data_IF_901607647050
#
_entry.id   IF_901607647050
#
_cell.length_a   1.000
_cell.length_b   1.000
_cell.length_c   1.000
_cell.angle_alpha   90.00
_cell.angle_beta   90.00
_cell.angle_gamma   90.00
#
_symmetry.space_group_name_H-M   'P 1'
#
loop_
_entity.id
_entity.type
_entity.pdbx_description
1 polymer ?
#
# COMPACT_ATOMS: atom_id res chain seq x y z
N UNK A 1 -12.21 12.92 -23.63
CA UNK A 1 -11.54 11.99 -22.88
C UNK A 1 -11.30 12.64 -21.52
N UNK A 2 -12.30 12.24 -20.77
CA UNK A 2 -12.15 12.98 -18.98
C UNK A 2 -10.93 11.98 -18.35
N UNK A 3 -9.96 13.03 -18.21
CA UNK A 3 -8.87 12.87 -16.91
C UNK A 3 -9.23 13.45 -15.53
N UNK A 4 -9.89 13.70 -15.01
CA UNK A 4 -10.42 13.97 -13.69
C UNK A 4 -10.96 12.57 -13.02
N UNK A 5 -10.00 13.09 -11.68
CA UNK A 5 -9.86 11.58 -10.93
C UNK A 5 -11.29 11.62 -10.41
N UNK A 6 -11.96 10.65 -9.82
CA UNK A 6 -13.36 10.64 -9.14
C UNK A 6 -13.66 11.18 -7.63
N UNK A 7 -14.37 11.52 -7.32
CA UNK A 7 -14.56 11.38 -5.84
C UNK A 7 -13.77 9.97 -5.12
N UNK A 8 -14.29 8.70 -5.46
CA UNK A 8 -13.40 7.77 -4.88
C UNK A 8 -11.94 7.78 -5.15
N UNK A 9 -11.64 8.27 -6.13
CA UNK A 9 -9.88 7.91 -6.84
C UNK A 9 -9.00 9.10 -5.45
N UNK A 10 -9.88 10.48 -5.23
CA UNK A 10 -9.72 11.10 -4.39
C UNK A 10 -9.22 10.50 -2.68
N UNK A 11 -10.65 9.87 -2.50
CA UNK A 11 -11.02 9.05 -1.09
C UNK A 11 -9.88 8.25 -0.74
N UNK A 12 -9.65 6.96 -1.86
CA UNK A 12 -8.49 6.06 -1.67
C UNK A 12 -7.04 6.99 -1.88
N UNK A 13 -6.97 7.96 -2.51
CA UNK A 13 -5.18 8.18 -2.16
C UNK A 13 -5.08 9.30 -1.11
N UNK A 14 -6.20 9.73 -0.73
CA UNK A 14 -5.94 10.60 0.95
C UNK A 14 -5.76 9.51 2.03
N UNK A 15 -6.48 7.85 1.74
CA UNK A 15 -6.56 6.95 3.08
C UNK A 15 -4.98 6.25 2.92
N UNK A 16 -4.91 5.97 1.58
CA UNK A 16 -3.58 5.80 0.99
C UNK A 16 -2.35 6.42 1.72
N UNK A 17 -2.34 7.90 1.88
CA UNK A 17 -1.31 8.40 2.28
C UNK A 17 -1.43 8.73 4.05
N UNK A 18 -2.48 8.74 4.34
CA UNK A 18 -2.93 9.03 5.87
C UNK A 18 -2.03 7.41 6.08
N UNK A 19 -2.44 6.19 5.98
CA UNK A 19 -1.70 5.40 6.35
C UNK A 19 -0.13 5.10 6.18
N UNK A 20 0.38 5.35 4.93
CA UNK A 20 1.65 5.41 4.58
C UNK A 20 1.95 6.46 5.53
N UNK A 21 1.66 7.54 5.53
CA UNK A 21 2.40 8.80 6.47
C UNK A 21 2.65 7.94 8.12
N UNK A 22 1.30 7.09 9.01
CA UNK A 22 1.36 6.41 10.14
C UNK A 22 2.36 5.23 10.20
N UNK A 23 2.75 5.00 9.00
CA UNK A 23 3.47 3.79 9.32
C UNK A 23 5.11 3.43 8.56
N UNK A 24 5.35 4.05 7.57
CA UNK A 24 6.35 4.03 6.99
C UNK A 24 7.29 4.80 7.93
N UNK A 25 8.38 3.80 8.29
CA UNK A 25 9.30 4.06 9.45
C UNK A 25 10.35 5.23 8.72
N UNK A 26 10.89 6.11 9.46
CA UNK A 26 11.35 7.60 8.87
C UNK A 26 12.89 7.41 8.66
N UNK A 27 13.51 5.97 9.46
CA UNK A 27 14.61 5.56 8.97
C UNK A 27 14.61 4.46 8.05
N UNK A 28 15.25 4.32 6.68
CA UNK A 28 14.81 3.44 5.78
C UNK A 28 15.93 2.05 6.66
N UNK A 29 14.82 0.76 6.47
CA UNK A 29 15.54 -0.43 6.74
C UNK A 29 17.03 -0.39 6.44
N UNK A 30 17.58 -1.72 7.24
CA UNK A 30 18.81 -2.12 6.49
C UNK A 30 18.80 -2.97 5.56
N UNK A 31 19.59 -3.03 4.50
CA UNK A 31 19.74 -3.70 3.50
C UNK A 31 19.26 -5.31 3.74
N UNK A 32 18.36 -5.41 2.45
CA UNK A 32 17.32 -6.74 2.42
C UNK A 32 18.72 -8.00 2.26
N UNK A 33 19.74 -7.53 2.41
CA UNK A 33 21.13 -8.64 1.86
C UNK A 33 21.53 -9.02 3.00
N UNK A 34 21.01 -8.30 4.50
CA UNK A 34 21.20 -8.64 5.40
C UNK A 34 19.72 -9.32 6.61
N UNK A 35 20.31 -10.34 7.52
CA UNK A 35 19.58 -10.79 8.24
C UNK A 35 18.62 -9.86 8.84
N UNK A 36 18.92 -8.87 9.44
CA UNK A 36 18.08 -7.62 9.78
C UNK A 36 17.69 -7.08 8.76
N UNK A 37 17.74 -6.68 7.71
CA UNK A 37 16.77 -6.10 6.71
C UNK A 37 15.69 -6.80 6.18
N UNK A 38 16.36 -8.54 5.66
CA UNK A 38 15.06 -9.22 5.69
C UNK A 38 14.03 -9.34 6.73
N UNK A 39 14.12 -9.02 7.83
CA UNK A 39 13.29 -9.47 8.72
C UNK A 39 12.15 -8.41 9.00
N UNK A 40 13.27 -6.98 8.84
CA UNK A 40 12.25 -5.75 8.83
C UNK A 40 11.68 -5.67 7.37
N UNK A 41 11.91 -6.19 6.42
CA UNK A 41 10.80 -6.28 5.14
C UNK A 41 9.85 -7.01 5.25
N UNK A 42 10.27 -8.72 5.92
CA UNK A 42 9.02 -9.23 5.91
C UNK A 42 7.78 -8.89 7.70
N UNK A 43 8.30 -7.83 8.33
CA UNK A 43 7.23 -7.10 8.93
C UNK A 43 6.46 -5.98 8.61
N UNK A 44 7.47 -5.49 7.76
CA UNK A 44 6.80 -4.43 6.08
C UNK A 44 5.34 -4.99 5.74
N UNK A 45 5.79 -6.38 5.09
CA UNK A 45 4.94 -6.93 4.36
C UNK A 45 3.86 -7.57 4.83
N UNK A 46 3.89 -7.62 6.21
CA UNK A 46 3.11 -8.14 7.34
C UNK A 46 2.09 -6.95 7.62
N UNK A 47 2.58 -5.70 7.74
CA UNK A 47 1.99 -4.66 8.19
C UNK A 47 1.14 -4.17 7.15
N UNK A 48 1.78 -4.24 5.76
CA UNK A 48 0.89 -3.82 4.43
C UNK A 48 -0.62 -4.35 4.45
N UNK A 49 0.05 -6.13 4.74
CA UNK A 49 -1.18 -7.75 4.73
C UNK A 49 -2.21 -7.29 6.14
N UNK A 50 -2.18 -6.66 6.74
CA UNK A 50 -2.98 -6.39 7.95
C UNK A 50 -4.07 -5.86 7.59
N UNK A 51 -3.57 -4.65 6.79
CA UNK A 51 -4.43 -3.57 6.75
C UNK A 51 -4.54 -3.79 4.90
N UNK A 52 -4.93 -5.03 4.31
CA UNK A 52 -4.43 -4.61 3.15
C UNK A 52 -3.73 -3.91 1.98
N UNK A 53 -3.07 -3.27 1.97
CA UNK A 53 -2.18 -2.50 1.24
C UNK A 53 -1.28 -3.50 -0.25
N UNK A 54 -0.70 -4.82 0.48
CA UNK A 54 -0.03 -5.47 0.04
C UNK A 54 -0.90 -5.77 -1.95
N UNK A 55 -1.97 -6.09 -2.05
CA UNK A 55 -2.67 -6.36 -3.21
C UNK A 55 -3.67 -5.90 -3.20
N UNK A 56 -3.93 -4.51 -3.20
CA UNK A 56 -4.95 -3.46 -3.39
C UNK A 56 -6.38 -3.88 -4.44
N UNK A 57 -5.28 -4.44 -5.58
CA UNK A 57 -5.88 -4.47 -6.76
C UNK A 57 -7.24 -6.15 -7.05
N UNK A 58 -6.80 -6.82 -6.34
CA UNK A 58 -7.53 -8.19 -5.52
C UNK A 58 -8.84 -7.87 -5.18
N UNK A 59 -9.16 -9.10 -5.18
CA UNK A 59 -10.96 -8.56 -4.74
C UNK A 59 -10.48 -9.35 -3.13
N UNK A 60 -11.90 -8.89 -2.49
CA UNK A 60 -11.44 -9.00 -1.03
C UNK A 60 -11.21 -10.39 -0.29
N UNK A 61 -12.11 -11.27 -0.96
CA UNK A 61 -12.36 -12.64 -0.83
C UNK A 61 -10.67 -12.97 -0.62
N UNK A 62 -9.80 -12.35 -1.31
CA UNK A 62 -8.31 -12.89 -1.74
C UNK A 62 -7.52 -12.03 -0.34
N UNK A 63 -7.59 -11.34 0.26
CA UNK A 63 -7.06 -9.85 1.36
C UNK A 63 -6.83 -8.74 0.50
N UNK A 64 -7.70 -8.84 -1.04
CA UNK A 64 -6.95 -7.05 -1.50
C UNK A 64 -7.97 -6.32 -1.26
N UNK A 65 -8.32 -5.32 -1.90
CA UNK A 65 -9.55 -4.32 -1.74
C UNK A 65 -10.16 -3.74 -2.39
N UNK A 66 -10.22 -4.47 -3.61
CA UNK A 66 -11.06 -4.50 -5.13
C UNK A 66 -11.05 -3.46 -5.81
N UNK A 67 -9.41 -2.31 -5.81
CA UNK A 67 -9.35 -1.21 -6.13
C UNK A 67 -8.92 -1.21 -7.56
N UNK A 68 -10.03 -0.26 -8.28
CA UNK A 68 -10.44 -0.11 -9.75
C UNK A 68 -8.44 -0.42 -10.35
N UNK A 69 -8.18 -0.18 -11.56
CA UNK A 69 -6.79 0.22 -12.15
C UNK A 69 -6.29 1.29 -11.64
N UNK A 70 -7.22 2.42 -12.18
CA UNK A 70 -6.67 3.53 -11.54
C UNK A 70 -6.21 4.04 -10.11
N UNK A 71 -6.90 3.58 -9.25
CA UNK A 71 -6.44 3.64 -8.04
C UNK A 71 -4.99 2.76 -7.93
N UNK A 72 -5.03 1.26 -7.91
CA UNK A 72 -3.70 0.80 -8.21
C UNK A 72 -2.60 1.63 -8.72
N UNK A 73 -2.92 2.14 -9.95
CA UNK A 73 -1.53 3.30 -10.37
C UNK A 73 -1.81 4.32 -9.47
N UNK A 74 -2.48 4.59 -8.77
CA UNK A 74 -2.70 5.92 -7.55
C UNK A 74 -1.59 5.25 -6.34
N UNK A 75 -1.57 4.17 -6.11
CA UNK A 75 -0.99 3.27 -5.07
C UNK A 75 0.26 3.21 -5.05
N UNK A 76 0.63 2.83 -6.61
CA UNK A 76 2.09 2.45 -6.97
C UNK A 76 3.18 3.67 -6.95
#
# INVERSE_FOLDING_TARGET
MDLDFSAADHAFRAEARAWLTAHVPDVPPPSLETEKGFAAHREWERLLSADRWSVVSWPEEYGGRNASLLQWLIFE
#
